data_IF_570505521930
#
_entry.id   IF_570505521930
#
_cell.length_a   1.000
_cell.length_b   1.000
_cell.length_c   1.000
_cell.angle_alpha   90.00
_cell.angle_beta   90.00
_cell.angle_gamma   90.00
#
_symmetry.space_group_name_H-M   'P 1'
#
loop_
_entity.id
_entity.type
_entity.pdbx_description
1 polymer ?
#
# COMPACT_ATOMS: atom_id res chain seq x y z
N UNK A 1 -23.48 -45.99 55.72
CA UNK A 1 -22.88 -44.82 55.28
C UNK A 1 -22.79 -45.18 53.96
N UNK A 2 -23.04 -45.97 52.75
CA UNK A 2 -22.39 -46.52 51.78
C UNK A 2 -23.16 -45.63 50.28
N UNK A 3 -24.08 -45.08 50.46
CA UNK A 3 -24.76 -44.53 48.73
C UNK A 3 -23.81 -43.33 48.42
N UNK A 4 -22.73 -42.09 49.26
CA UNK A 4 -21.69 -41.35 48.57
C UNK A 4 -21.00 -42.03 47.25
N UNK A 5 -20.68 -43.45 46.92
CA UNK A 5 -19.82 -43.69 45.94
C UNK A 5 -20.42 -43.76 44.88
N UNK A 6 -21.43 -44.37 44.55
CA UNK A 6 -21.89 -44.65 43.16
C UNK A 6 -22.14 -43.38 42.53
N UNK A 7 -22.01 -42.23 42.59
CA UNK A 7 -22.43 -40.46 42.18
C UNK A 7 -21.33 -40.27 41.58
N UNK A 8 -20.08 -41.05 42.10
CA UNK A 8 -18.74 -40.55 40.97
C UNK A 8 -18.43 -41.58 39.61
N UNK A 9 -19.20 -42.55 39.28
CA UNK A 9 -19.35 -43.69 38.00
C UNK A 9 -20.07 -42.81 37.23
N UNK A 10 -21.04 -41.75 37.22
CA UNK A 10 -21.90 -41.20 36.65
C UNK A 10 -21.73 -40.21 35.54
N UNK A 11 -20.21 -40.14 34.89
CA UNK A 11 -19.53 -38.93 34.32
C UNK A 11 -19.66 -40.14 32.90
N UNK A 12 -20.89 -39.60 32.09
CA UNK A 12 -20.39 -40.09 30.51
C UNK A 12 -20.13 -39.76 29.81
N UNK A 13 -18.23 -40.60 30.05
CA UNK A 13 -17.38 -39.77 28.92
C UNK A 13 -17.57 -40.04 27.80
N UNK A 14 -17.20 -39.23 26.67
CA UNK A 14 -17.12 -39.11 25.32
C UNK A 14 -16.48 -40.31 24.67
N UNK A 15 -17.08 -40.49 23.58
CA UNK A 15 -16.93 -41.93 23.01
C UNK A 15 -15.81 -41.98 21.83
N UNK A 16 -14.97 -42.43 21.90
CA UNK A 16 -13.68 -42.86 20.95
C UNK A 16 -15.04 -42.40 19.09
N UNK A 17 -15.95 -43.35 18.82
CA UNK A 17 -16.25 -43.28 17.90
C UNK A 17 -17.27 -41.54 17.64
N UNK A 18 -17.57 -40.79 18.75
CA UNK A 18 -18.33 -39.49 18.85
C UNK A 18 -17.03 -38.71 18.22
N UNK A 19 -15.65 -39.23 18.76
CA UNK A 19 -14.51 -37.92 18.64
C UNK A 19 -13.87 -38.30 17.47
N UNK A 20 -14.15 -39.03 16.69
CA UNK A 20 -14.04 -39.85 15.20
C UNK A 20 -14.44 -38.86 14.41
N UNK A 21 -15.82 -39.08 14.38
CA UNK A 21 -16.96 -38.62 13.55
C UNK A 21 -16.81 -37.30 13.51
N UNK A 22 -16.17 -36.56 14.46
CA UNK A 22 -16.36 -35.02 14.59
C UNK A 22 -15.21 -34.39 14.15
N UNK A 23 -14.09 -34.73 13.86
CA UNK A 23 -13.53 -34.55 12.83
C UNK A 23 -13.23 -34.90 12.21
N UNK A 24 -13.81 -35.90 11.35
CA UNK A 24 -14.21 -36.07 10.01
C UNK A 24 -15.49 -34.92 9.55
N UNK A 25 -16.06 -34.61 9.90
CA UNK A 25 -16.67 -32.82 9.49
C UNK A 25 -16.05 -32.55 9.66
N UNK A 26 -15.69 -32.16 10.97
CA UNK A 26 -14.32 -30.57 10.98
C UNK A 26 -13.44 -30.52 9.59
N UNK A 27 -12.83 -32.20 8.93
CA UNK A 27 -11.75 -32.45 8.09
C UNK A 27 -12.19 -31.99 6.78
N UNK A 28 -13.93 -32.39 6.43
CA UNK A 28 -14.65 -31.97 5.68
C UNK A 28 -14.65 -30.46 5.43
N UNK A 29 -15.40 -29.69 6.32
CA UNK A 29 -15.72 -28.15 6.38
C UNK A 29 -14.49 -27.87 6.40
N UNK A 30 -13.30 -27.86 6.42
CA UNK A 30 -12.28 -27.39 6.47
C UNK A 30 -11.35 -27.12 5.45
N UNK A 31 -11.70 -28.64 4.75
CA UNK A 31 -11.20 -29.01 2.96
C UNK A 31 -11.54 -27.83 2.42
N UNK A 32 -12.84 -27.68 2.13
CA UNK A 32 -13.68 -26.51 1.24
C UNK A 32 -13.28 -25.02 1.94
N UNK A 33 -13.62 -25.43 3.12
CA UNK A 33 -13.24 -23.92 3.62
C UNK A 33 -11.78 -22.72 3.34
N UNK A 34 -11.02 -23.60 3.89
CA UNK A 34 -9.35 -23.04 3.40
C UNK A 34 -8.94 -22.56 1.95
N UNK A 35 -9.52 -23.35 0.69
CA UNK A 35 -9.20 -22.52 -0.37
C UNK A 35 -9.65 -21.05 -0.57
N UNK A 36 -11.31 -21.17 -0.52
CA UNK A 36 -12.01 -19.78 -0.84
C UNK A 36 -11.25 -18.75 0.29
N UNK A 37 -11.04 -18.84 1.48
CA UNK A 37 -10.90 -17.85 2.26
C UNK A 37 -9.27 -17.59 2.24
N UNK A 38 -8.63 -17.98 1.50
CA UNK A 38 -7.27 -17.81 0.88
C UNK A 38 -7.66 -16.40 0.02
N UNK A 39 -8.47 -16.70 -1.03
CA UNK A 39 -8.84 -15.61 -2.12
C UNK A 39 -9.58 -14.57 -1.38
N UNK A 40 -10.39 -14.95 -0.74
CA UNK A 40 -10.90 -13.43 0.19
C UNK A 40 -9.66 -12.43 0.73
N UNK A 41 -9.08 -13.72 1.30
CA UNK A 41 -7.98 -12.53 2.38
C UNK A 41 -7.08 -11.94 1.61
N UNK A 42 -6.54 -12.18 -0.26
CA UNK A 42 -6.17 -12.16 -1.15
C UNK A 42 -6.99 -10.68 -1.74
N UNK A 43 -8.00 -10.53 -2.10
CA UNK A 43 -8.76 -9.72 -2.59
C UNK A 43 -8.86 -8.65 -1.61
N UNK A 44 -9.03 -8.95 -0.57
CA UNK A 44 -9.33 -7.67 0.60
C UNK A 44 -7.69 -7.20 0.52
N UNK A 45 -6.81 -7.99 0.63
CA UNK A 45 -5.22 -6.45 0.39
C UNK A 45 -5.08 -6.49 -1.02
N UNK A 46 -5.46 -6.67 -2.22
CA UNK A 46 -5.58 -5.96 -3.27
C UNK A 46 -6.48 -4.71 -3.28
N UNK A 47 -7.42 -4.94 -2.40
CA UNK A 47 -8.54 -3.66 -2.57
C UNK A 47 -8.06 -2.82 -1.45
N UNK A 48 -7.17 -3.33 -0.34
CA UNK A 48 -6.85 -2.32 0.47
C UNK A 48 -5.70 -1.54 -0.30
N UNK A 49 -4.72 -1.87 -0.79
CA UNK A 49 -3.49 -1.92 -1.54
C UNK A 49 -3.72 -0.61 -2.90
N UNK A 50 -4.92 -0.99 -3.66
CA UNK A 50 -5.75 0.11 -4.00
C UNK A 50 -6.24 1.10 -3.53
N UNK A 51 -6.55 0.70 -2.22
CA UNK A 51 -7.15 2.25 -1.65
C UNK A 51 -6.02 2.87 -0.90
N UNK A 52 -4.22 2.26 -0.42
CA UNK A 52 -3.41 3.09 -0.24
C UNK A 52 -2.91 3.68 -1.52
N UNK A 53 -3.01 3.31 -2.40
CA UNK A 53 -2.58 4.01 -3.56
C UNK A 53 -3.61 4.92 -3.99
N UNK A 54 -4.66 5.07 -3.98
CA UNK A 54 -6.02 5.92 -3.92
C UNK A 54 -5.33 7.38 -3.40
N UNK A 55 -5.20 7.34 -1.70
CA UNK A 55 -4.80 8.21 -1.19
C UNK A 55 -3.91 8.64 -1.04
N UNK A 56 -2.52 7.76 -1.60
CA UNK A 56 -1.45 8.56 -2.27
C UNK A 56 -1.35 9.36 -2.75
N UNK A 57 -2.48 9.07 -4.26
CA UNK A 57 -2.80 10.07 -5.29
C UNK A 57 -3.40 11.43 -4.97
N UNK A 58 -4.62 10.97 -4.26
CA UNK A 58 -5.12 12.41 -3.90
C UNK A 58 -4.50 13.64 -2.84
N UNK A 59 -4.24 12.89 -1.96
CA UNK A 59 -3.15 13.80 -1.21
C UNK A 59 -1.55 14.44 -1.88
N UNK A 60 -1.03 13.56 -2.94
CA UNK A 60 -0.65 13.95 -3.81
C UNK A 60 -0.87 15.34 -4.92
N UNK A 61 -1.86 15.24 -5.33
CA UNK A 61 -2.62 16.22 -5.93
C UNK A 61 -3.06 17.25 -5.61
N UNK A 62 -3.43 17.07 -4.00
CA UNK A 62 -3.28 18.03 -3.32
C UNK A 62 -2.18 18.99 -2.52
N UNK A 63 -1.26 18.32 -2.36
CA UNK A 63 -0.19 18.89 -2.27
C UNK A 63 0.38 19.61 -3.56
N UNK A 64 0.35 19.48 -4.61
CA UNK A 64 0.22 20.16 -6.27
C UNK A 64 -0.46 21.24 -6.56
N UNK A 65 -1.51 21.03 -5.71
CA UNK A 65 -2.33 22.29 -5.74
C UNK A 65 -2.15 23.05 -4.51
N UNK A 66 -1.48 22.62 -3.27
CA UNK A 66 -0.72 23.57 -2.47
C UNK A 66 -0.31 24.63 -2.50
N UNK A 67 1.07 24.33 -3.62
CA UNK A 67 2.03 24.44 -4.06
C UNK A 67 1.78 25.73 -5.34
N UNK A 68 0.79 25.26 -6.30
CA UNK A 68 0.52 26.34 -6.86
C UNK A 68 -0.61 27.31 -6.67
N UNK A 69 -1.14 26.97 -5.44
CA UNK A 69 -1.63 28.52 -4.78
C UNK A 69 -0.66 29.46 -4.05
N UNK A 70 0.33 28.28 -3.68
CA UNK A 70 1.49 29.10 -2.93
C UNK A 70 2.37 30.08 -3.84
N UNK A 71 2.55 29.52 -5.55
CA UNK A 71 2.61 30.70 -6.61
C UNK A 71 3.98 29.84 -6.43
N UNK A 72 4.52 28.71 -6.21
CA UNK A 72 5.96 27.84 -6.17
C UNK A 72 5.08 26.57 -6.87
N UNK A 73 4.45 26.94 -8.10
CA UNK A 73 3.98 25.62 -8.60
C UNK A 73 5.05 24.58 -9.21
N UNK A 74 4.61 23.33 -9.37
CA UNK A 74 5.43 22.21 -10.05
C UNK A 74 5.35 22.39 -11.62
N UNK A 75 6.79 22.98 -12.05
CA UNK A 75 6.71 23.38 -13.62
C UNK A 75 6.31 22.40 -14.79
N UNK A 76 6.55 21.13 -13.93
CA UNK A 76 6.05 19.93 -15.01
C UNK A 76 6.53 20.05 -16.38
N UNK A 77 6.71 18.86 -17.04
CA UNK A 77 7.20 18.55 -18.30
C UNK A 77 6.11 17.30 -18.96
N UNK A 78 6.43 17.34 -19.94
CA UNK A 78 5.58 16.11 -20.99
C UNK A 78 6.54 15.10 -20.33
N UNK A 79 7.64 14.77 -20.26
CA UNK A 79 8.17 13.71 -19.50
C UNK A 79 7.91 13.79 -18.08
N UNK A 80 7.49 12.08 -17.82
CA UNK A 80 7.09 11.57 -16.50
C UNK A 80 8.31 11.91 -15.30
N UNK A 81 7.50 12.59 -14.64
CA UNK A 81 8.13 12.44 -13.11
C UNK A 81 7.86 11.33 -12.62
N UNK A 82 9.24 10.40 -12.35
CA UNK A 82 8.70 9.10 -10.93
C UNK A 82 9.16 9.70 -9.53
N UNK A 83 8.29 9.84 -8.84
CA UNK A 83 8.65 10.19 -7.65
C UNK A 83 8.26 8.59 -6.35
N UNK A 84 9.65 8.23 -5.68
CA UNK A 84 9.94 7.05 -5.12
C UNK A 84 9.68 6.91 -3.87
N UNK A 85 9.05 6.91 -2.62
CA UNK A 85 8.70 6.93 -1.47
C UNK A 85 9.60 5.92 -0.76
N UNK A 86 9.75 5.39 0.31
CA UNK A 86 9.86 4.11 0.97
C UNK A 86 9.92 4.61 2.13
N UNK A 87 8.50 3.91 2.86
CA UNK A 87 8.07 3.81 4.04
C UNK A 87 8.83 2.28 5.00
N UNK A 88 9.67 3.17 6.41
CA UNK A 88 9.96 2.22 7.01
C UNK A 88 9.87 2.57 8.28
N UNK A 89 8.66 1.93 9.23
CA UNK A 89 8.67 2.03 10.68
C UNK A 89 8.21 3.14 11.06
N UNK A 90 7.12 4.08 9.31
CA UNK A 90 6.90 5.18 9.67
C UNK A 90 7.87 6.87 9.18
N UNK A 91 9.04 6.37 9.01
CA UNK A 91 10.17 7.17 8.23
C UNK A 91 10.18 7.43 6.96
N UNK A 92 8.96 8.22 6.16
CA UNK A 92 9.43 8.40 4.58
C UNK A 92 10.76 8.75 4.57
N UNK A 93 11.15 8.57 3.22
CA UNK A 93 12.07 8.23 2.62
C UNK A 93 11.79 8.82 0.97
N UNK A 94 12.66 9.65 0.18
CA UNK A 94 12.36 9.69 -1.00
C UNK A 94 13.39 9.70 -2.01
N UNK A 95 13.24 8.98 -2.85
CA UNK A 95 14.71 8.77 -4.20
C UNK A 95 13.82 9.35 -5.58
N UNK A 96 14.08 10.07 -5.86
CA UNK A 96 13.90 10.86 -7.38
C UNK A 96 14.75 10.07 -8.78
N UNK A 97 15.60 9.54 -8.34
CA UNK A 97 15.92 8.38 -9.67
C UNK A 97 16.65 9.11 -10.80
N UNK A 98 17.56 10.34 -10.41
CA UNK A 98 18.23 11.43 -10.92
C UNK A 98 17.60 11.93 -12.17
N UNK A 99 18.33 13.53 -12.52
CA UNK A 99 19.79 14.04 -12.20
C UNK A 99 19.42 15.75 -12.45
N UNK A 100 17.64 16.18 -13.15
CA UNK A 100 17.23 17.56 -12.81
C UNK A 100 16.45 17.88 -11.98
N UNK A 101 16.98 18.74 -10.96
CA UNK A 101 17.30 19.09 -9.72
C UNK A 101 15.91 19.54 -8.86
N UNK A 102 16.01 19.08 -8.09
CA UNK A 102 14.65 19.41 -6.57
C UNK A 102 14.26 20.39 -6.43
N UNK A 103 14.86 21.60 -6.74
CA UNK A 103 14.29 22.96 -6.60
C UNK A 103 14.38 23.57 -8.23
N UNK A 104 14.65 22.73 -9.39
CA UNK A 104 14.73 23.41 -10.57
C UNK A 104 13.28 22.69 -11.07
N UNK A 105 12.58 21.73 -10.36
CA UNK A 105 11.39 21.17 -10.35
C UNK A 105 10.01 22.39 -10.12
N UNK A 106 10.40 23.58 -9.49
CA UNK A 106 9.64 24.32 -9.06
C UNK A 106 9.49 25.86 -9.91
N UNK A 107 8.70 26.44 -9.74
CA UNK A 107 8.32 27.70 -10.28
C UNK A 107 9.40 29.24 -9.48
N UNK A 108 9.11 28.54 -8.22
CA UNK A 108 10.16 29.99 -7.46
C UNK A 108 11.48 29.51 -7.27
N UNK A 109 11.35 28.15 -7.70
CA UNK A 109 13.45 28.02 -7.36
C UNK A 109 13.53 27.48 -6.70
N UNK A 110 12.54 26.70 -5.09
CA UNK A 110 12.95 26.10 -4.18
C UNK A 110 12.51 25.04 -4.29
N UNK A 111 13.63 23.81 -3.55
CA UNK A 111 12.87 22.41 -2.73
C UNK A 111 11.79 22.43 -2.44
N UNK A 112 10.47 21.72 -3.11
CA UNK A 112 9.51 21.26 -2.21
C UNK A 112 9.39 19.89 -2.26
N UNK A 113 10.29 18.96 -2.45
CA UNK A 113 9.73 17.94 -2.74
C UNK A 113 9.99 16.82 -1.08
N UNK A 114 11.37 17.76 -0.28
CA UNK A 114 12.01 17.29 0.88
C UNK A 114 12.66 15.88 0.73
N UNK A 115 13.35 15.12 1.66
CA UNK A 115 14.37 14.31 1.94
C UNK A 115 13.71 13.02 2.35
N UNK A 116 13.42 13.67 3.72
CA UNK A 116 13.18 12.28 4.88
C UNK A 116 11.93 13.34 5.54
N UNK A 117 11.02 12.47 6.06
CA UNK A 117 10.21 12.27 7.69
C UNK A 117 9.51 11.20 8.17
N UNK A 118 10.17 11.40 9.42
CA UNK A 118 10.04 11.06 10.54
C UNK A 118 8.79 10.92 10.87
N UNK A 119 7.39 9.95 11.32
CA UNK A 119 6.35 10.64 11.99
C UNK A 119 5.96 10.34 13.28
N UNK A 120 7.07 10.49 13.83
CA UNK A 120 7.21 10.02 15.36
C UNK A 120 8.17 10.62 15.83
N UNK A 121 8.98 11.99 15.04
CA UNK A 121 9.83 13.10 15.89
C UNK A 121 8.38 14.05 16.02
N UNK A 122 9.04 14.28 16.96
CA UNK A 122 9.25 15.50 17.86
C UNK A 122 9.52 16.87 17.79
N UNK A 123 10.55 16.73 17.08
CA UNK A 123 11.51 17.60 16.53
C UNK A 123 10.52 18.78 15.53
N UNK A 124 10.09 20.20 16.46
CA UNK A 124 9.50 21.05 15.70
C UNK A 124 10.25 21.84 14.24
N UNK A 125 11.16 21.54 14.08
CA UNK A 125 11.71 22.09 12.76
C UNK A 125 11.25 21.00 11.32
N UNK A 126 11.28 19.83 12.05
CA UNK A 126 10.88 19.11 11.27
C UNK A 126 9.11 18.71 10.86
N UNK A 127 8.22 19.36 11.83
CA UNK A 127 7.35 19.78 11.55
C UNK A 127 6.68 20.81 11.08
N UNK A 128 7.56 22.05 11.03
CA UNK A 128 7.29 22.89 10.05
C UNK A 128 7.22 22.59 9.04
N UNK A 129 8.12 21.81 8.25
CA UNK A 129 8.47 21.42 6.89
C UNK A 129 6.83 20.89 5.93
N UNK A 130 5.75 20.52 6.73
CA UNK A 130 4.44 19.59 6.33
C UNK A 130 3.96 20.34 5.44
N UNK A 131 3.75 21.73 5.38
CA UNK A 131 3.58 23.08 4.56
C UNK A 131 3.82 23.40 3.46
N UNK A 132 5.43 22.74 3.47
CA UNK A 132 6.44 23.25 2.52
C UNK A 132 7.22 22.36 1.53
N UNK A 133 7.23 20.79 1.96
CA UNK A 133 7.88 19.88 1.52
C UNK A 133 7.20 18.75 1.58
N UNK A 134 6.91 17.69 0.05
CA UNK A 134 6.32 17.09 -0.01
C UNK A 134 6.16 15.85 0.50
N UNK A 135 7.32 15.00 1.08
CA UNK A 135 7.23 14.21 1.75
C UNK A 135 7.22 14.20 3.43
N UNK A 136 7.43 15.43 4.00
CA UNK A 136 6.55 16.03 5.35
C UNK A 136 5.24 15.83 5.06
N UNK A 137 4.92 16.51 4.21
CA UNK A 137 3.21 16.81 3.71
C UNK A 137 2.41 15.29 3.84
N UNK A 138 3.10 14.40 2.86
CA UNK A 138 2.70 13.34 2.77
C UNK A 138 2.38 12.23 3.45
N UNK A 139 3.80 11.94 4.12
CA UNK A 139 3.92 11.50 5.66
C UNK A 139 3.10 11.92 7.13
N UNK A 140 3.11 12.82 7.22
CA UNK A 140 1.85 13.49 8.09
C UNK A 140 0.54 13.36 7.83
N UNK A 141 0.06 13.24 6.56
CA UNK A 141 -1.30 12.89 5.94
C UNK A 141 -1.88 11.32 6.16
N UNK A 142 -0.54 10.51 6.04
CA UNK A 142 -0.80 8.84 5.88
C UNK A 142 0.22 8.41 7.04
N UNK A 143 0.15 9.16 8.27
CA UNK A 143 1.00 8.63 9.28
C UNK A 143 0.41 7.30 9.60
N UNK A 144 -0.72 6.67 9.50
CA UNK A 144 -0.53 5.35 9.60
C UNK A 144 -0.08 4.56 8.29
N UNK A 145 0.46 4.85 8.23
CA UNK A 145 1.31 3.81 7.26
C UNK A 145 2.65 3.58 7.40
N UNK A 146 2.88 2.73 7.73
CA UNK A 146 4.11 2.34 8.64
C UNK A 146 4.95 1.88 7.81
N UNK A 147 4.79 0.90 6.80
CA UNK A 147 5.53 0.54 5.34
C UNK A 147 4.97 0.13 4.50
N UNK A 148 5.55 0.77 3.39
CA UNK A 148 5.04 0.83 2.14
C UNK A 148 6.19 1.21 0.91
N UNK A 149 6.32 0.83 -0.24
CA UNK A 149 6.80 1.23 -1.17
C UNK A 149 5.95 1.85 -2.29
N UNK A 150 6.19 3.13 -2.62
CA UNK A 150 5.36 3.81 -3.37
C UNK A 150 6.08 4.90 -4.43
N UNK A 151 5.19 4.20 -5.70
CA UNK A 151 5.91 4.79 -6.91
C UNK A 151 4.78 5.56 -7.40
N UNK A 152 5.36 7.39 -7.12
CA UNK A 152 3.69 8.35 -7.85
C UNK A 152 4.30 8.81 -9.54
N UNK A 153 3.94 8.70 -10.12
CA UNK A 153 3.89 9.35 -11.67
C UNK A 153 3.24 10.44 -11.81
N UNK A 154 3.89 11.65 -12.28
CA UNK A 154 3.68 13.17 -12.29
C UNK A 154 4.32 13.59 -13.76
N UNK A 155 3.45 13.67 -14.43
CA UNK A 155 3.35 14.49 -15.45
C UNK A 155 2.54 15.60 -16.06
N UNK A 156 3.12 16.85 -16.52
CA UNK A 156 2.58 17.90 -16.80
C UNK A 156 1.87 18.43 -15.51
N UNK A 157 2.10 18.14 -14.54
CA UNK A 157 1.48 19.16 -13.69
C UNK A 157 0.89 18.43 -12.71
N UNK A 158 0.23 16.96 -13.01
CA UNK A 158 -0.74 16.23 -13.30
C UNK A 158 -0.19 14.70 -12.45
N UNK A 159 -0.69 13.99 -11.31
CA UNK A 159 -0.76 12.94 -10.80
C UNK A 159 -1.41 11.55 -12.08
N UNK A 160 -0.82 10.83 -12.82
CA UNK A 160 -0.94 10.04 -13.98
C UNK A 160 -1.58 8.70 -13.30
N UNK A 161 -0.79 8.50 -12.15
CA UNK A 161 -0.80 6.92 -11.55
C UNK A 161 0.44 6.83 -10.39
N UNK A 162 -0.28 6.23 -9.45
CA UNK A 162 0.57 5.59 -8.65
C UNK A 162 0.12 3.99 -8.02
N UNK A 163 1.54 3.46 -7.84
CA UNK A 163 1.37 2.23 -7.20
C UNK A 163 2.00 1.90 -6.01
N UNK A 164 1.88 1.30 -5.23
CA UNK A 164 1.86 1.27 -4.41
C UNK A 164 1.76 -0.15 -3.55
N UNK A 165 2.88 -0.79 -2.82
CA UNK A 165 3.37 -1.98 -2.05
C UNK A 165 3.00 -1.86 -1.05
N UNK A 166 2.04 -2.49 0.13
CA UNK A 166 1.89 -1.92 1.34
C UNK A 166 2.69 -3.19 2.33
N UNK A 167 3.60 -2.86 3.24
CA UNK A 167 4.40 -3.60 4.03
C UNK A 167 5.39 -3.79 3.32
N UNK A 168 6.28 -3.59 2.43
CA UNK A 168 7.69 -3.15 1.82
C UNK A 168 8.07 -2.36 2.83
N UNK A 169 9.74 -2.52 2.80
CA UNK A 169 10.38 -1.54 3.07
C UNK A 169 11.85 -1.32 2.55
N UNK A 170 12.17 -1.32 1.41
CA UNK A 170 12.78 -1.34 0.40
C UNK A 170 11.75 -1.36 -0.86
N UNK A 171 13.02 -0.91 -1.49
CA UNK A 171 12.13 -0.68 -3.43
C UNK A 171 11.85 -2.21 -3.71
N UNK A 172 10.76 -1.95 -4.91
CA UNK A 172 10.27 -3.18 -4.90
C UNK A 172 9.87 -2.83 -6.86
N UNK A 173 10.49 -4.15 -7.27
CA UNK A 173 10.82 -4.30 -8.67
C UNK A 173 9.49 -4.58 -8.94
N UNK A 174 9.20 -4.92 -10.76
CA UNK A 174 8.05 -5.47 -11.21
C UNK A 174 7.27 -4.85 -10.98
N UNK A 175 6.90 -3.30 -10.98
CA UNK A 175 5.34 -2.71 -10.31
C UNK A 175 5.63 -1.96 -11.19
N UNK A 176 4.38 -1.20 -12.24
CA UNK A 176 3.60 -0.73 -13.12
C UNK A 176 4.76 0.71 -13.55
N UNK A 177 4.56 0.76 -15.05
CA UNK A 177 5.41 2.12 -14.88
C UNK A 177 4.78 3.22 -15.71
N UNK A 178 5.27 4.07 -15.97
CA UNK A 178 3.68 5.28 -16.51
C UNK A 178 3.31 4.79 -17.82
N UNK A 179 3.97 4.02 -18.48
CA UNK A 179 3.35 3.53 -19.70
C UNK A 179 2.03 2.73 -19.59
N UNK A 180 2.13 1.91 -18.62
CA UNK A 180 1.06 1.09 -17.66
C UNK A 180 -0.21 1.67 -17.56
N UNK A 181 -0.20 2.89 -16.66
CA UNK A 181 -0.67 4.05 -16.64
C UNK A 181 -2.00 4.49 -17.58
N UNK A 182 -0.97 4.94 -18.59
CA UNK A 182 -1.56 5.45 -20.04
C UNK A 182 -2.02 4.10 -20.95
N UNK A 183 -1.79 2.92 -20.81
CA UNK A 183 -2.43 1.84 -20.98
C UNK A 183 -3.80 1.74 -20.66
N UNK A 184 -4.07 2.08 -19.51
CA UNK A 184 -4.83 1.05 -18.44
C UNK A 184 -4.71 -0.20 -17.81
N UNK A 185 -3.45 -0.77 -18.26
CA UNK A 185 -3.26 -1.86 -18.05
C UNK A 185 -1.72 -2.74 -17.44
N UNK A 186 -1.86 -3.62 -16.61
CA UNK A 186 -0.50 -4.08 -16.36
C UNK A 186 -0.03 -5.72 -16.53
N UNK A 187 0.90 -5.89 -16.93
CA UNK A 187 1.23 -7.93 -16.48
C UNK A 187 1.38 -8.51 -15.40
N UNK A 188 -0.18 -8.80 -14.83
CA UNK A 188 -0.08 -8.89 -13.86
C UNK A 188 -0.19 -10.42 -13.64
N UNK A 189 -0.15 -11.16 -12.89
CA UNK A 189 0.12 -12.68 -12.42
C UNK A 189 -1.19 -13.32 -11.84
N UNK A 190 -1.86 -14.26 -12.31
CA UNK A 190 -3.24 -14.89 -11.87
C UNK A 190 -4.12 -13.87 -11.54
N UNK A 191 -4.45 -12.75 -10.91
CA UNK A 191 -5.18 -11.73 -11.35
C UNK A 191 -4.60 -10.34 -10.90
N UNK A 192 -5.27 -9.22 -11.32
CA UNK A 192 -4.51 -8.07 -11.26
C UNK A 192 -4.74 -7.74 -9.69
N UNK A 193 -3.64 -6.62 -9.52
CA UNK A 193 -3.04 -6.93 -8.31
C UNK A 193 -1.97 -7.54 -7.52
N UNK A 194 -1.72 -8.40 -8.24
CA UNK A 194 -0.56 -9.32 -8.13
C UNK A 194 0.82 -9.48 -9.08
N UNK A 195 1.82 -9.05 -8.85
CA UNK A 195 3.08 -8.74 -9.93
C UNK A 195 3.68 -10.36 -10.13
N UNK A 196 5.13 -10.27 -10.93
CA UNK A 196 5.26 -11.39 -11.17
C UNK A 196 6.10 -12.42 -10.08
N UNK A 197 6.11 -11.72 -8.82
CA UNK A 197 6.92 -11.76 -7.75
C UNK A 197 5.75 -12.55 -6.63
N UNK A 198 4.64 -12.34 -6.89
CA UNK A 198 3.14 -12.69 -6.03
C UNK A 198 3.57 -11.73 -5.17
N UNK A 199 3.67 -10.43 -5.11
CA UNK A 199 3.87 -9.70 -4.15
C UNK A 199 2.60 -8.77 -4.51
N UNK A 200 1.45 -8.37 -3.98
CA UNK A 200 0.51 -7.30 -3.88
C UNK A 200 0.98 -6.17 -4.03
N UNK A 201 0.17 -5.50 -5.10
CA UNK A 201 0.71 -4.59 -5.52
C UNK A 201 -0.92 -3.38 -5.66
N UNK A 202 -1.15 -2.73 -5.19
CA UNK A 202 -2.00 -1.37 -5.01
C UNK A 202 -1.71 -0.25 -6.26
N UNK A 203 -2.89 0.06 -6.80
CA UNK A 203 -2.90 0.78 -8.33
C UNK A 203 -4.29 1.81 -8.31
N UNK A 204 -3.70 3.18 -8.51
CA UNK A 204 -4.49 4.57 -8.74
C UNK A 204 -4.37 5.16 -10.16
N UNK A 205 -4.96 4.95 -11.09
CA UNK A 205 -5.74 4.56 -11.28
C UNK A 205 -5.86 2.78 -11.04
N UNK A 206 -6.82 1.89 -10.97
CA UNK A 206 -6.91 0.60 -10.66
C UNK A 206 -6.47 -0.07 -12.14
N UNK A 207 -5.11 -1.09 -12.43
CA UNK A 207 -4.57 -1.46 -13.83
C UNK A 207 -5.53 -2.77 -14.05
N UNK A 208 -6.23 -2.91 -15.12
CA UNK A 208 -6.63 -4.57 -15.71
C UNK A 208 -5.54 -5.06 -16.19
N UNK A 209 -6.47 -6.17 -16.40
CA UNK A 209 -4.99 -7.38 -17.13
C UNK A 209 -4.69 -7.38 -18.40
N UNK A 210 -3.64 -7.35 -19.29
CA UNK A 210 -3.13 -6.63 -20.13
C UNK A 210 -3.67 -7.66 -21.48
N UNK A 211 -3.97 -9.04 -20.92
CA UNK A 211 -5.04 -10.17 -22.07
C UNK A 211 -6.20 -9.92 -22.22
N UNK A 212 -6.75 -8.77 -20.97
CA UNK A 212 -8.07 -8.46 -21.06
C UNK A 212 -8.88 -7.19 -22.36
N UNK A 213 -7.72 -6.41 -23.28
CA UNK A 213 -7.50 -5.32 -23.43
C UNK A 213 -7.94 -5.44 -25.18
#
# INVERSE_FOLDING_TARGET
MIKKLQALKAKKGFTLVELVVVIAIIGVLAAILVPTMLGVVQDSRITSANSSAQQVKDRTTEFLTKMDAAKASYKGGTTTKTVNLTVDKGVWSLDLGSADGSSTDWLDGNDHWGSEYDTTSTDSDAQKKKDTEFVAYIGDSLSDLKNAYIKVYIQSGKVIGVACVDGATDSVENVPADTDFQAGTFEWTGKAGINSDNIVVGTSPVLTMAADA
#
